data_IF_173863861123
#
_entry.id   IF_173863861123
#
_cell.length_a   1.000
_cell.length_b   1.000
_cell.length_c   1.000
_cell.angle_alpha   90.00
_cell.angle_beta   90.00
_cell.angle_gamma   90.00
#
_symmetry.space_group_name_H-M   'P 1'
#
loop_
_entity.id
_entity.type
_entity.pdbx_description
1 polymer ?
#
# COMPACT_ATOMS: atom_id res chain seq x y z
N UNK A 1 -8.64 -16.55 4.85
CA UNK A 1 -7.14 -16.46 4.80
C UNK A 1 -7.12 -17.24 3.55
N UNK A 2 -6.51 -16.85 2.56
CA UNK A 2 -5.96 -18.10 1.96
C UNK A 2 -4.55 -18.31 2.79
N UNK A 3 -4.27 -20.02 2.91
CA UNK A 3 -3.18 -20.19 3.87
C UNK A 3 -1.94 -19.57 3.29
N UNK A 4 -1.20 -18.71 3.30
CA UNK A 4 -0.84 -18.26 2.66
C UNK A 4 -0.96 -16.31 2.96
N UNK A 5 -1.51 -15.85 3.14
CA UNK A 5 -2.24 -14.76 3.43
C UNK A 5 -1.50 -13.94 5.13
N UNK A 6 -0.62 -13.18 4.70
CA UNK A 6 -0.70 -12.62 6.36
C UNK A 6 -0.80 -10.61 6.08
N UNK A 7 -0.84 -10.35 7.04
CA UNK A 7 -0.93 -8.47 7.23
C UNK A 7 0.67 -8.46 6.92
N UNK A 8 0.37 -7.26 6.07
CA UNK A 8 1.93 -6.33 5.81
C UNK A 8 1.48 -5.32 6.83
N UNK A 9 0.92 -4.56 6.36
CA UNK A 9 0.58 -3.17 6.84
C UNK A 9 -0.39 -2.76 8.09
N UNK A 10 -0.34 -2.38 8.66
CA UNK A 10 -1.59 -1.83 10.05
C UNK A 10 -1.51 -0.17 9.96
N UNK A 11 -1.76 0.69 9.01
CA UNK A 11 -2.15 2.08 9.47
C UNK A 11 -3.11 2.35 9.97
N UNK A 12 -3.18 3.56 11.06
CA UNK A 12 -4.10 4.07 12.01
C UNK A 12 -4.80 5.32 10.98
N UNK A 13 -5.91 5.59 10.76
CA UNK A 13 -6.74 7.11 9.73
C UNK A 13 -7.66 7.48 10.86
N UNK A 14 -7.29 8.36 11.54
CA UNK A 14 -8.46 9.43 12.23
C UNK A 14 -9.32 9.88 11.17
N UNK A 15 -9.01 10.29 10.37
CA UNK A 15 -10.31 10.78 9.36
C UNK A 15 -9.78 10.80 7.89
N UNK A 16 -10.25 10.29 7.13
CA UNK A 16 -10.21 10.18 5.73
C UNK A 16 -10.75 11.69 5.10
N UNK A 17 -8.98 12.32 5.11
CA UNK A 17 -9.09 13.76 4.01
C UNK A 17 -9.06 13.53 2.77
N UNK A 18 -9.34 14.71 1.92
CA UNK A 18 -8.83 14.60 0.46
C UNK A 18 -7.23 15.35 0.90
N UNK A 19 -6.34 15.04 -0.29
CA UNK A 19 -5.02 15.04 -0.39
C UNK A 19 -4.17 14.02 -0.08
N UNK A 20 -5.19 13.01 0.61
CA UNK A 20 -4.05 12.32 1.61
C UNK A 20 -3.79 10.96 0.46
N UNK A 21 -3.10 9.82 0.25
CA UNK A 21 -2.73 8.61 -0.44
C UNK A 21 -2.58 7.48 0.50
N UNK A 22 -2.68 6.75 0.23
CA UNK A 22 -1.84 5.11 0.52
C UNK A 22 -0.43 4.98 -0.67
N UNK A 23 0.34 5.32 -0.51
CA UNK A 23 1.50 4.66 -1.28
C UNK A 23 2.31 2.84 -1.10
N UNK A 24 1.85 2.32 -2.42
CA UNK A 24 1.73 0.75 -1.92
C UNK A 24 2.94 0.50 -3.00
N UNK A 25 3.75 -0.42 -2.06
CA UNK A 25 5.57 -0.99 -3.00
C UNK A 25 5.24 -2.39 -3.00
N UNK A 26 5.23 -3.20 -4.52
CA UNK A 26 5.74 -4.39 -4.59
C UNK A 26 6.85 -5.21 -4.53
N UNK A 27 7.50 -6.30 -4.10
CA UNK A 27 8.70 -6.45 -4.10
C UNK A 27 9.73 -6.40 -5.14
N UNK A 28 8.96 -6.69 -6.63
CA UNK A 28 9.50 -6.24 -8.13
C UNK A 28 9.88 -5.07 -8.41
N UNK A 29 9.39 -4.06 -7.29
CA UNK A 29 9.48 -2.61 -7.59
C UNK A 29 8.23 -2.08 -8.36
N UNK A 30 7.22 -2.89 -8.46
CA UNK A 30 5.67 -1.88 -8.46
C UNK A 30 5.27 -0.98 -7.31
N UNK A 31 5.57 0.16 -7.84
CA UNK A 31 4.29 1.25 -6.78
C UNK A 31 3.33 1.77 -7.43
N UNK A 32 2.56 2.04 -6.73
CA UNK A 32 0.95 2.28 -6.69
C UNK A 32 0.41 3.85 -5.59
N UNK A 33 0.27 4.54 -5.98
CA UNK A 33 -0.70 5.53 -5.23
C UNK A 33 -2.10 5.31 -5.34
N UNK A 34 -2.54 5.56 -4.23
CA UNK A 34 -4.61 5.68 -3.80
C UNK A 34 -4.65 6.65 -3.44
N UNK A 35 -5.73 7.41 -3.71
CA UNK A 35 -6.31 8.46 -2.41
C UNK A 35 -7.16 7.63 -1.50
N UNK A 36 -6.54 7.98 -0.32
CA UNK A 36 -7.25 7.85 0.78
C UNK A 36 -8.96 7.51 0.45
N UNK A 37 -9.38 8.29 -0.01
CA UNK A 37 -10.96 8.59 0.36
C UNK A 37 -11.60 6.92 -0.45
N UNK A 38 -10.71 5.83 -1.64
CA UNK A 38 -11.27 5.26 -1.80
C UNK A 38 -11.43 4.18 -0.63
N UNK A 39 -10.96 4.19 0.31
CA UNK A 39 -11.01 3.41 1.69
C UNK A 39 -11.50 3.87 2.83
N UNK A 40 -12.50 4.77 2.56
CA UNK A 40 -13.01 5.64 3.47
C UNK A 40 -14.80 4.47 3.72
N UNK A 41 -15.22 3.45 2.70
CA UNK A 41 -16.06 2.88 2.47
C UNK A 41 -15.68 0.93 2.28
N UNK A 42 -14.93 0.46 3.38
CA UNK A 42 -14.65 -0.85 2.75
C UNK A 42 -15.82 -1.61 3.46
N UNK A 43 -15.81 -2.89 2.20
CA UNK A 43 -16.92 -4.26 2.75
C UNK A 43 -16.61 -5.42 3.63
N UNK A 44 -17.24 -5.60 4.39
CA UNK A 44 -16.79 -6.69 5.40
C UNK A 44 -16.24 -7.69 4.39
N UNK A 45 -15.87 -7.94 3.38
CA UNK A 45 -15.06 -9.06 2.93
C UNK A 45 -13.85 -8.47 2.35
N UNK A 46 -13.19 -7.14 2.84
CA UNK A 46 -12.45 -6.30 2.23
C UNK A 46 -12.90 -5.53 1.15
N UNK A 47 -11.40 -4.49 0.54
CA UNK A 47 -11.11 -4.12 -0.65
C UNK A 47 -10.07 -4.60 -1.51
N UNK A 48 -10.01 -5.03 -2.54
CA UNK A 48 -9.05 -5.27 -3.62
C UNK A 48 -8.28 -4.14 -3.60
N UNK A 49 -6.76 -3.81 -2.61
CA UNK A 49 -6.36 -2.48 -2.83
C UNK A 49 -4.96 -2.31 -3.99
N UNK A 50 -4.71 -3.35 -4.47
CA UNK A 50 -3.47 -3.61 -5.42
C UNK A 50 -4.14 -4.50 -6.07
N UNK A 51 -3.61 -4.87 -7.45
CA UNK A 51 -3.34 -6.30 -8.41
C UNK A 51 -1.75 -6.43 -8.23
N UNK A 52 -1.83 -7.85 -7.52
CA UNK A 52 -0.42 -8.22 -7.81
C UNK A 52 -0.08 -9.09 -8.98
N UNK A 53 1.02 -9.49 -9.57
CA UNK A 53 1.65 -10.32 -10.63
C UNK A 53 1.94 -11.33 -9.94
N UNK A 54 1.71 -12.72 -10.69
CA UNK A 54 2.21 -13.94 -10.12
C UNK A 54 3.65 -13.58 -10.15
N UNK A 55 4.56 -14.39 -8.78
CA UNK A 55 5.72 -13.98 -8.23
C UNK A 55 5.75 -12.58 -7.54
N UNK A 56 4.80 -12.10 -7.45
CA UNK A 56 5.19 -10.46 -7.00
C UNK A 56 4.16 -10.24 -5.49
N UNK A 57 4.74 -9.52 -4.82
CA UNK A 57 4.17 -9.54 -3.46
C UNK A 57 4.26 -7.98 -2.44
N UNK A 58 3.46 -7.68 -1.96
CA UNK A 58 2.94 -5.98 -1.80
C UNK A 58 4.19 -6.42 -0.10
N UNK A 59 5.82 -5.49 -0.35
CA UNK A 59 6.39 -5.06 0.68
C UNK A 59 5.89 -4.03 2.09
N UNK A 60 4.96 -2.88 1.42
CA UNK A 60 5.04 -1.97 1.74
C UNK A 60 3.94 -1.02 1.42
N UNK A 61 2.44 -0.02 2.52
CA UNK A 61 2.26 0.55 2.24
C UNK A 61 2.50 1.82 3.41
N UNK A 62 2.68 3.11 2.61
CA UNK A 62 2.77 4.50 3.84
C UNK A 62 1.47 5.09 3.24
N UNK A 63 1.37 5.90 4.20
CA UNK A 63 0.61 7.21 4.02
C UNK A 63 1.37 8.77 3.58
N UNK A 64 0.95 9.08 2.86
CA UNK A 64 1.66 10.27 2.11
C UNK A 64 0.14 11.20 1.75
N UNK A 65 0.83 12.82 1.94
CA UNK A 65 0.31 13.72 1.77
C UNK A 65 0.30 14.12 0.37
N UNK A 66 0.86 13.32 -0.81
CA UNK A 66 1.87 14.27 -2.27
C UNK A 66 2.82 14.69 -2.05
N UNK A 67 3.35 15.32 -0.72
CA UNK A 67 4.35 15.94 -0.51
C UNK A 67 5.64 15.20 -0.02
N UNK A 68 5.23 14.36 1.05
CA UNK A 68 6.25 13.23 1.78
C UNK A 68 7.16 12.68 0.28
N UNK A 69 8.21 13.02 0.54
CA UNK A 69 9.48 11.75 -0.19
C UNK A 69 9.56 10.77 0.26
N UNK A 70 9.77 9.22 -0.67
CA UNK A 70 9.41 8.10 -0.41
C UNK A 70 10.98 7.42 -1.11
N UNK A 71 11.35 6.79 -0.09
CA UNK A 71 13.02 6.36 -0.28
C UNK A 71 12.27 4.25 -0.53
N UNK A 72 13.08 4.13 -1.65
CA UNK A 72 12.86 2.70 -1.61
C UNK A 72 14.51 1.78 -1.86
N UNK A 73 14.75 1.18 -0.43
CA UNK A 73 16.22 0.44 -0.85
C UNK A 73 15.66 -0.96 -1.18
N UNK A 74 16.68 -1.35 -1.99
CA UNK A 74 17.06 -2.58 -2.86
C UNK A 74 18.16 -3.33 -1.96
N UNK A 75 17.93 -4.98 -1.83
CA UNK A 75 19.05 -5.52 -1.17
C UNK A 75 20.06 -5.58 -2.19
N UNK A 76 20.32 -5.31 -3.59
CA UNK A 76 21.50 -4.66 -3.81
C UNK A 76 22.00 -3.41 -3.50
N UNK A 77 21.84 -2.45 -2.67
CA UNK A 77 22.39 -1.28 -2.49
C UNK A 77 21.86 -0.03 -3.23
N UNK A 78 20.94 -0.65 -3.91
CA UNK A 78 20.26 0.86 -4.52
C UNK A 78 18.98 1.23 -3.79
N UNK A 79 19.00 3.05 -3.88
CA UNK A 79 18.14 3.91 -2.90
C UNK A 79 16.84 4.71 -4.12
#
# INVERSE_FOLDING_TARGET
>A
VENDEWVNAVITVREFVDDWYLFFTTKKGLSKRTTLEQFANIRRGGLRAINLREDDELISVRLTDGEKQIMIGTKDGSL
#
